data_IF_220275467314
#
_entry.id   IF_220275467314
#
_cell.length_a   1.000
_cell.length_b   1.000
_cell.length_c   1.000
_cell.angle_alpha   90.00
_cell.angle_beta   90.00
_cell.angle_gamma   90.00
#
_symmetry.space_group_name_H-M   'P 1'
#
loop_
_entity.id
_entity.type
_entity.pdbx_description
1 polymer ?
#
# COMPACT_ATOMS: atom_id res chain seq x y z
N UNK A 1 -33.98 6.30 -57.87
CA UNK A 1 -34.01 5.34 -56.03
C UNK A 1 -32.40 4.62 -55.75
N UNK A 2 -31.41 5.40 -55.25
CA UNK A 2 -30.33 4.61 -54.60
C UNK A 2 -30.52 4.44 -52.68
N UNK A 3 -30.81 3.25 -52.72
CA UNK A 3 -30.52 2.93 -51.45
C UNK A 3 -29.19 2.92 -50.81
N UNK A 4 -28.79 3.99 -49.60
CA UNK A 4 -27.82 3.89 -48.78
C UNK A 4 -27.98 2.33 -48.10
N UNK A 5 -27.25 1.39 -48.17
CA UNK A 5 -26.98 -0.14 -47.24
C UNK A 5 -26.58 1.36 -45.95
N UNK A 6 -27.25 1.13 -44.93
CA UNK A 6 -26.15 1.22 -43.87
C UNK A 6 -25.60 -0.04 -43.43
N UNK A 7 -24.26 -0.21 -43.41
CA UNK A 7 -23.65 -1.55 -42.53
C UNK A 7 -23.78 -0.94 -41.18
N UNK A 8 -24.57 -1.37 -40.44
CA UNK A 8 -23.67 -1.75 -38.58
C UNK A 8 -22.89 -1.89 -38.17
N UNK A 9 -22.33 -1.22 -38.00
CA UNK A 9 -20.65 -2.35 -37.78
C UNK A 9 -21.04 -2.56 -35.75
N UNK A 10 -21.07 -4.08 -35.59
CA UNK A 10 -21.24 -4.33 -34.11
C UNK A 10 -20.01 -4.48 -34.01
N UNK A 11 -19.55 -3.41 -32.78
CA UNK A 11 -18.37 -3.36 -32.22
C UNK A 11 -18.40 -4.82 -31.45
N UNK A 12 -17.55 -5.90 -31.35
CA UNK A 12 -17.06 -6.49 -30.64
C UNK A 12 -16.14 -6.30 -29.37
N UNK A 13 -17.04 -5.83 -28.35
CA UNK A 13 -16.56 -5.42 -26.85
C UNK A 13 -15.40 -6.33 -26.26
N UNK A 14 -14.38 -6.66 -26.95
CA UNK A 14 -13.28 -7.59 -26.16
C UNK A 14 -11.92 -7.11 -26.74
N UNK A 15 -11.92 -5.43 -27.18
CA UNK A 15 -10.61 -4.77 -27.52
C UNK A 15 -9.57 -5.04 -27.03
N UNK A 16 -8.28 -6.02 -26.76
CA UNK A 16 -7.34 -5.88 -26.08
C UNK A 16 -6.81 -4.37 -26.32
N UNK A 17 -6.29 -3.75 -24.87
CA UNK A 17 -5.72 -2.22 -24.92
C UNK A 17 -4.84 -2.40 -26.29
N UNK A 18 -4.36 -3.10 -26.84
CA UNK A 18 -3.37 -2.94 -27.96
C UNK A 18 -4.06 -1.93 -29.25
N UNK A 19 -4.97 -2.80 -29.50
CA UNK A 19 -5.90 -1.72 -30.24
C UNK A 19 -6.25 -1.04 -30.30
N UNK A 20 -5.68 -0.03 -29.33
CA UNK A 20 -6.48 1.39 -29.07
C UNK A 20 -4.93 2.37 -29.13
N UNK A 21 -4.59 1.71 -29.45
CA UNK A 21 -3.10 2.77 -29.69
C UNK A 21 -3.22 3.40 -31.62
N UNK A 22 -3.37 4.65 -31.44
CA UNK A 22 -3.36 5.18 -32.87
C UNK A 22 -2.52 5.59 -33.64
N UNK A 23 -2.20 5.37 -34.96
CA UNK A 23 -1.46 5.54 -35.77
C UNK A 23 -1.67 6.91 -36.42
N UNK A 24 0.11 7.91 -36.55
CA UNK A 24 -0.33 9.15 -37.59
C UNK A 24 -0.83 8.91 -38.61
N UNK A 25 -1.63 9.99 -38.93
CA UNK A 25 -1.74 9.54 -40.92
C UNK A 25 -1.07 11.20 -41.53
N UNK A 26 0.04 10.97 -42.18
CA UNK A 26 0.54 12.57 -42.30
C UNK A 26 1.57 12.88 -41.36
N UNK A 27 1.86 14.18 -41.78
CA UNK A 27 3.22 14.79 -41.67
C UNK A 27 2.96 15.34 -40.14
N UNK A 28 3.88 14.45 -39.09
CA UNK A 28 4.02 13.98 -37.93
C UNK A 28 4.35 15.86 -37.49
N UNK A 29 4.70 16.61 -38.12
CA UNK A 29 5.02 18.04 -37.63
C UNK A 29 3.56 18.97 -37.48
N UNK A 30 2.91 18.62 -38.94
CA UNK A 30 1.51 19.28 -38.84
C UNK A 30 0.81 18.90 -37.77
N UNK A 31 0.70 17.55 -37.56
CA UNK A 31 -0.15 16.66 -36.57
C UNK A 31 0.08 17.12 -35.04
N UNK A 32 1.56 17.54 -34.62
CA UNK A 32 2.55 17.80 -33.36
C UNK A 32 1.58 19.18 -33.07
N UNK A 33 1.62 20.10 -34.61
CA UNK A 33 1.40 21.69 -34.14
C UNK A 33 -0.20 21.59 -33.74
N UNK A 34 -1.03 20.59 -34.50
CA UNK A 34 -2.32 20.83 -34.24
C UNK A 34 -2.65 19.96 -32.51
N UNK A 35 -1.91 19.63 -32.33
CA UNK A 35 -1.99 18.91 -30.75
C UNK A 35 -1.92 20.01 -29.86
N UNK A 36 -1.06 20.75 -30.13
CA UNK A 36 -0.27 22.06 -29.40
C UNK A 36 -1.63 23.05 -28.84
N UNK A 37 -2.40 23.34 -30.05
CA UNK A 37 -3.65 23.75 -30.30
C UNK A 37 -4.76 23.15 -29.88
N UNK A 38 -4.98 22.22 -29.82
CA UNK A 38 -5.95 21.56 -28.92
C UNK A 38 -6.09 21.65 -27.38
N UNK A 39 -4.36 20.78 -27.09
CA UNK A 39 -4.03 21.38 -25.66
C UNK A 39 -4.22 22.28 -25.15
N UNK A 40 -4.04 23.68 -25.74
CA UNK A 40 -4.24 25.07 -25.04
C UNK A 40 -5.95 25.36 -24.64
N UNK A 41 -6.51 24.58 -25.55
CA UNK A 41 -8.39 24.49 -25.38
C UNK A 41 -8.72 23.47 -23.91
N UNK A 42 -8.32 23.18 -24.16
CA UNK A 42 -8.42 21.79 -23.07
C UNK A 42 -7.85 22.06 -21.48
N UNK A 43 -7.18 22.67 -21.35
CA UNK A 43 -6.44 23.14 -20.06
C UNK A 43 -7.86 23.37 -19.10
N UNK A 44 -8.23 22.17 -18.42
CA UNK A 44 -9.10 22.79 -17.34
C UNK A 44 -10.52 21.33 -17.31
N UNK A 45 -10.59 20.26 -18.01
CA UNK A 45 -10.86 19.39 -17.67
C UNK A 45 -10.49 18.04 -17.04
N UNK A 46 -11.21 18.14 -15.87
CA UNK A 46 -10.49 16.87 -15.10
C UNK A 46 -11.11 15.81 -15.46
N UNK A 47 -10.03 14.57 -15.94
CA UNK A 47 -10.49 13.48 -16.58
C UNK A 47 -10.25 12.52 -15.63
N UNK A 48 -11.81 11.66 -15.41
CA UNK A 48 -11.78 10.08 -15.01
C UNK A 48 -10.62 9.51 -15.64
N UNK A 49 -9.60 9.00 -14.79
CA UNK A 49 -8.40 8.22 -15.75
C UNK A 49 -8.62 6.62 -15.68
N UNK A 50 -9.39 6.05 -14.73
CA UNK A 50 -9.83 5.07 -14.42
C UNK A 50 -11.05 5.08 -14.06
N UNK A 51 -11.76 3.88 -14.74
CA UNK A 51 -13.33 3.81 -14.09
C UNK A 51 -13.38 2.58 -13.06
N UNK A 52 -14.20 2.50 -11.70
CA UNK A 52 -14.61 1.42 -11.25
C UNK A 52 -14.63 0.01 -11.95
N UNK A 53 -15.14 -0.29 -12.68
CA UNK A 53 -14.97 -1.50 -13.36
C UNK A 53 -14.13 -1.57 -14.13
N UNK A 54 -13.63 -1.33 -14.69
CA UNK A 54 -11.52 -1.35 -14.90
C UNK A 54 -10.53 -1.79 -14.24
N UNK A 55 -10.69 -0.92 -12.62
CA UNK A 55 -9.85 -1.19 -12.12
C UNK A 55 -10.45 -2.50 -10.86
N UNK A 56 -11.38 -3.01 -11.01
CA UNK A 56 -12.29 -4.23 -10.12
C UNK A 56 -12.02 -5.33 -11.29
N UNK A 57 -11.92 -5.01 -12.35
CA UNK A 57 -11.65 -6.04 -13.64
C UNK A 57 -10.02 -6.40 -13.44
N UNK A 58 -9.69 -5.34 -13.45
CA UNK A 58 -7.58 -5.49 -13.25
C UNK A 58 -7.30 -6.33 -12.13
N UNK A 59 -8.05 -5.98 -10.71
CA UNK A 59 -7.84 -6.67 -9.73
C UNK A 59 -8.19 -8.17 -9.71
N UNK A 60 -9.27 -8.41 -10.24
CA UNK A 60 -10.30 -9.98 -10.32
C UNK A 60 -8.89 -10.41 -11.56
N UNK A 61 -8.02 -10.24 -12.47
CA UNK A 61 -7.95 -10.82 -13.32
C UNK A 61 -6.35 -11.53 -13.19
N UNK A 62 -5.77 -11.32 -12.25
CA UNK A 62 -4.26 -11.67 -11.72
C UNK A 62 -4.19 -12.10 -10.68
N UNK A 63 -3.63 -13.30 -11.26
CA UNK A 63 -3.32 -14.53 -10.41
C UNK A 63 -1.97 -14.38 -9.47
N UNK A 64 -2.82 -14.08 -8.29
CA UNK A 64 -1.84 -13.81 -6.94
C UNK A 64 -1.26 -14.89 -6.13
N UNK A 65 0.05 -14.94 -5.82
CA UNK A 65 0.47 -15.85 -4.80
C UNK A 65 1.32 -15.48 -3.98
N UNK A 66 1.14 -15.74 -2.70
CA UNK A 66 2.15 -14.99 -1.62
C UNK A 66 3.12 -16.77 -1.00
N UNK A 67 4.35 -16.16 -0.88
CA UNK A 67 5.41 -17.15 -0.71
C UNK A 67 5.93 -17.06 0.75
N UNK A 68 5.63 -17.56 1.62
CA UNK A 68 6.53 -17.38 2.97
C UNK A 68 8.23 -18.91 3.08
N UNK A 69 9.34 -18.09 3.06
CA UNK A 69 10.40 -18.92 3.26
C UNK A 69 11.41 -18.28 4.69
N UNK A 70 10.92 -19.52 5.19
CA UNK A 70 12.04 -19.38 6.97
C UNK A 70 13.49 -19.86 6.35
N UNK A 71 14.60 -19.15 6.46
CA UNK A 71 15.93 -19.80 5.98
C UNK A 71 17.06 -18.83 7.31
N UNK A 72 17.49 -19.13 7.92
CA UNK A 72 19.05 -18.91 7.95
C UNK A 72 18.49 -17.90 9.19
N UNK A 73 17.33 -17.74 10.11
CA UNK A 73 17.04 -16.69 10.97
C UNK A 73 16.44 -15.95 10.08
N UNK A 74 16.27 -15.72 9.19
CA UNK A 74 15.25 -14.88 8.09
C UNK A 74 14.14 -15.55 8.02
N UNK A 75 13.13 -14.53 7.92
CA UNK A 75 11.52 -15.00 7.41
C UNK A 75 11.59 -13.59 6.18
N UNK A 76 11.29 -14.75 5.11
CA UNK A 76 10.83 -13.60 3.39
C UNK A 76 10.00 -13.85 3.24
N UNK A 77 9.18 -12.70 2.81
CA UNK A 77 8.01 -12.86 1.95
C UNK A 77 7.93 -12.69 0.97
N UNK A 78 7.38 -13.51 -0.29
CA UNK A 78 7.39 -13.48 -1.83
C UNK A 78 5.92 -12.44 -2.27
N UNK A 79 5.39 -11.72 -2.89
CA UNK A 79 4.41 -11.86 -3.68
C UNK A 79 4.46 -11.75 -4.72
N UNK A 80 3.63 -13.01 -5.82
CA UNK A 80 3.96 -12.57 -7.14
C UNK A 80 2.60 -12.69 -7.88
N UNK A 81 2.38 -11.56 -8.89
CA UNK A 81 1.70 -11.46 -9.40
C UNK A 81 1.81 -12.35 -11.36
N UNK A 82 0.67 -13.15 -11.63
CA UNK A 82 1.17 -13.71 -12.77
C UNK A 82 2.28 -14.50 -13.14
N UNK A 83 3.24 -15.14 -12.11
CA UNK A 83 4.53 -15.92 -11.90
C UNK A 83 5.11 -14.27 -11.53
N UNK A 84 5.30 -12.98 -11.59
CA UNK A 84 6.21 -12.13 -11.66
C UNK A 84 6.34 -11.94 -10.18
N UNK A 85 7.46 -11.39 -10.08
CA UNK A 85 7.74 -10.98 -8.18
C UNK A 85 7.12 -9.58 -8.08
N UNK A 86 6.57 -9.36 -7.56
CA UNK A 86 5.92 -7.75 -7.37
C UNK A 86 6.16 -7.10 -6.19
N UNK A 87 6.31 -8.00 -4.65
CA UNK A 87 6.94 -7.30 -3.33
C UNK A 87 7.95 -8.25 -2.78
N UNK A 88 8.39 -8.12 -1.65
CA UNK A 88 9.36 -9.03 -1.46
C UNK A 88 9.46 -8.37 0.25
N UNK A 89 9.46 -8.67 1.28
CA UNK A 89 9.55 -8.47 2.63
C UNK A 89 10.42 -9.44 3.17
N UNK A 90 11.45 -8.74 4.31
CA UNK A 90 12.61 -9.46 4.97
C UNK A 90 12.00 -8.96 6.24
N UNK A 91 12.70 -10.32 7.53
CA UNK A 91 12.51 -9.82 8.58
C UNK A 91 13.77 -10.59 9.53
N UNK A 92 14.50 -10.24 10.23
CA UNK A 92 15.69 -11.46 11.03
C UNK A 92 14.77 -11.20 12.29
N UNK A 93 15.11 -12.76 12.72
CA UNK A 93 14.34 -12.52 13.72
C UNK A 93 14.74 -11.65 15.44
N UNK A 94 16.10 -11.53 15.17
CA UNK A 94 16.90 -10.33 16.48
C UNK A 94 16.31 -9.08 15.96
N UNK A 95 15.81 -8.55 14.95
CA UNK A 95 15.03 -7.25 14.40
C UNK A 95 14.19 -6.84 14.94
N UNK A 96 13.13 -7.31 15.77
CA UNK A 96 11.93 -6.91 15.88
C UNK A 96 11.38 -5.59 15.79
N UNK A 97 10.83 -5.14 15.30
CA UNK A 97 10.40 -3.63 15.00
C UNK A 97 9.31 -3.58 16.63
N UNK A 98 9.01 -2.25 16.52
CA UNK A 98 8.17 -1.92 18.38
C UNK A 98 7.24 -1.23 17.68
N UNK A 99 7.00 -0.97 16.28
CA UNK A 99 6.28 -0.28 15.33
C UNK A 99 4.53 -0.88 16.42
N UNK A 100 3.31 -0.39 16.65
CA UNK A 100 2.41 -0.69 16.73
C UNK A 100 2.05 -1.78 18.04
N UNK A 101 3.31 -1.67 19.19
CA UNK A 101 3.60 -1.97 20.52
C UNK A 101 2.70 -0.97 21.47
N UNK A 102 1.97 -1.66 22.27
CA UNK A 102 1.39 -0.59 23.62
C UNK A 102 1.91 -0.93 24.38
N UNK A 103 2.12 0.45 25.19
CA UNK A 103 2.96 0.48 26.40
C UNK A 103 2.26 1.11 27.54
N UNK A 104 1.80 0.92 28.86
CA UNK A 104 2.03 1.98 29.69
C UNK A 104 3.22 2.60 29.92
N UNK A 105 3.91 3.24 29.67
CA UNK A 105 5.57 4.31 30.04
C UNK A 105 5.01 5.22 30.90
N UNK A 106 6.52 5.48 31.34
CA UNK A 106 6.66 6.19 32.42
C UNK A 106 7.18 7.70 31.74
N UNK A 107 6.90 9.08 31.95
CA UNK A 107 7.45 10.25 31.64
C UNK A 107 8.24 10.32 32.63
N UNK A 108 9.33 10.45 31.86
CA UNK A 108 11.00 11.19 32.29
C UNK A 108 11.36 12.38 32.53
N UNK A 109 11.34 13.28 31.80
CA UNK A 109 11.36 14.37 31.72
C UNK A 109 10.15 15.22 30.09
N UNK A 110 9.67 16.19 30.60
CA UNK A 110 9.20 17.34 29.78
C UNK A 110 9.43 18.39 29.37
N UNK A 111 9.81 18.14 28.07
CA UNK A 111 10.26 19.21 27.39
C UNK A 111 9.72 20.72 26.17
N UNK A 112 9.17 21.55 27.56
CA UNK A 112 8.11 22.69 26.00
C UNK A 112 8.74 23.14 25.06
N UNK A 113 9.98 23.26 25.12
CA UNK A 113 10.71 24.12 23.91
C UNK A 113 10.54 23.31 22.94
N UNK A 114 10.51 22.14 23.15
CA UNK A 114 10.58 21.22 21.59
C UNK A 114 8.75 20.42 21.40
N UNK A 115 7.73 21.03 22.12
CA UNK A 115 6.73 20.48 22.68
C UNK A 115 6.31 18.95 22.39
N UNK A 116 7.39 18.44 23.48
CA UNK A 116 7.21 17.19 23.18
C UNK A 116 7.59 16.53 24.98
N UNK A 117 7.57 15.28 25.11
CA UNK A 117 7.76 14.39 26.51
C UNK A 117 8.78 13.41 26.16
N UNK A 118 9.21 13.02 26.61
CA UNK A 118 10.86 11.89 26.72
C UNK A 118 9.82 10.76 27.81
N UNK A 119 9.81 9.32 27.46
CA UNK A 119 8.79 8.25 28.09
C UNK A 119 9.73 6.90 28.21
N UNK A 120 9.63 6.94 28.88
CA UNK A 120 10.81 5.11 29.45
C UNK A 120 9.59 4.38 29.05
N UNK A 121 10.11 3.62 28.54
CA UNK A 121 9.24 2.10 27.58
C UNK A 121 9.97 0.60 28.49
N UNK A 122 11.17 0.68 29.01
CA UNK A 122 12.05 -0.27 29.76
C UNK A 122 12.96 -0.90 28.70
N UNK A 123 13.05 -0.20 27.52
CA UNK A 123 13.69 -0.95 26.59
C UNK A 123 15.02 0.26 25.90
N UNK A 124 15.73 0.94 27.14
CA UNK A 124 16.66 1.70 26.91
C UNK A 124 16.74 2.94 27.07
N UNK A 125 16.62 3.11 25.25
CA UNK A 125 16.54 4.74 25.35
C UNK A 125 15.10 5.15 25.47
N UNK A 126 14.83 6.42 25.85
CA UNK A 126 13.61 6.93 25.98
C UNK A 126 12.73 7.23 24.90
N UNK A 127 11.87 7.15 24.42
CA UNK A 127 10.91 7.52 23.17
C UNK A 127 10.39 8.60 23.52
N UNK A 128 9.75 9.14 22.51
CA UNK A 128 9.15 10.60 22.22
C UNK A 128 7.93 10.52 21.76
N UNK A 129 7.26 11.22 22.55
CA UNK A 129 5.95 11.82 22.57
C UNK A 129 5.58 12.81 22.45
N UNK A 130 5.58 13.09 21.32
CA UNK A 130 5.54 15.22 20.78
C UNK A 130 3.68 15.38 21.17
N UNK A 131 3.66 17.02 21.11
CA UNK A 131 2.16 17.26 21.83
C UNK A 131 0.73 17.33 20.78
N UNK A 132 1.30 16.86 19.13
CA UNK A 132 0.40 16.27 18.39
C UNK A 132 -0.25 15.21 18.34
N UNK A 133 0.39 14.18 19.42
CA UNK A 133 0.26 12.58 19.42
C UNK A 133 -0.49 13.03 20.67
N UNK A 134 -0.87 13.60 21.53
CA UNK A 134 -1.37 13.50 22.66
C UNK A 134 -2.76 13.53 22.38
N UNK A 135 -3.98 12.36 23.02
CA UNK A 135 -5.55 12.41 23.21
C UNK A 135 -5.76 13.46 24.33
N UNK A 136 -5.76 14.65 23.65
CA UNK A 136 -5.76 16.32 24.73
C UNK A 136 -7.65 15.68 25.58
N UNK A 137 -8.70 15.02 24.56
CA UNK A 137 -9.60 14.42 25.21
C UNK A 137 -9.84 14.17 26.75
N UNK A 138 -9.00 12.86 26.46
CA UNK A 138 -8.88 12.02 27.30
C UNK A 138 -8.32 12.77 28.26
N UNK A 139 -7.09 14.01 28.34
CA UNK A 139 -6.12 14.50 29.32
C UNK A 139 -7.60 15.51 29.74
N UNK A 140 -8.59 15.62 29.33
CA UNK A 140 -9.35 16.68 29.67
C UNK A 140 -9.28 17.99 29.66
N UNK A 141 -8.30 18.17 28.80
CA UNK A 141 -8.04 19.78 28.67
C UNK A 141 -8.16 20.15 26.92
N UNK A 142 -9.67 19.11 26.95
CA UNK A 142 -9.98 20.28 25.76
C UNK A 142 -10.72 21.72 25.92
N UNK A 143 -10.46 22.40 24.96
CA UNK A 143 -10.63 23.53 24.70
C UNK A 143 -9.37 24.47 25.30
N UNK A 144 -8.27 24.00 25.39
CA UNK A 144 -7.07 24.32 25.73
C UNK A 144 -5.79 24.97 24.95
N UNK A 145 -4.94 25.75 24.97
CA UNK A 145 -3.76 25.55 24.17
C UNK A 145 -2.93 24.23 24.69
N UNK A 146 -3.00 23.83 23.43
CA UNK A 146 -2.06 22.65 23.58
C UNK A 146 -0.83 22.35 23.65
N UNK A 147 -0.23 22.84 25.22
CA UNK A 147 0.85 22.67 25.58
C UNK A 147 1.58 21.06 26.53
N UNK A 148 2.37 20.81 25.76
CA UNK A 148 2.80 19.69 26.26
C UNK A 148 2.86 19.52 27.95
N UNK A 149 3.25 20.54 28.50
CA UNK A 149 3.04 21.05 30.36
C UNK A 149 2.04 20.59 30.92
N UNK A 150 1.33 20.80 30.24
CA UNK A 150 -0.32 21.32 30.75
C UNK A 150 -0.61 19.28 30.46
N UNK A 151 -0.36 18.68 30.16
CA UNK A 151 -0.60 17.39 29.62
C UNK A 151 0.14 16.19 30.52
N UNK A 152 0.96 16.64 30.47
CA UNK A 152 2.29 15.90 31.40
C UNK A 152 3.32 16.33 32.09
N UNK A 153 3.58 15.74 33.40
CA UNK A 153 4.30 15.84 34.26
C UNK A 153 5.28 14.91 34.09
N UNK A 154 6.58 14.88 34.59
CA UNK A 154 7.76 14.21 34.96
C UNK A 154 7.06 12.95 35.93
N UNK A 155 7.44 11.85 35.86
CA UNK A 155 6.94 10.57 36.55
C UNK A 155 5.40 10.03 36.48
N UNK A 156 4.61 11.18 35.54
CA UNK A 156 3.60 10.39 35.09
C UNK A 156 3.25 9.35 34.23
N UNK A 157 2.42 8.27 34.47
CA UNK A 157 2.51 7.29 33.77
C UNK A 157 1.23 7.52 32.43
N UNK A 158 2.01 6.79 30.92
CA UNK A 158 0.77 7.18 30.17
C UNK A 158 0.97 6.15 29.11
N UNK A 159 -0.24 5.83 28.63
CA UNK A 159 -1.11 4.86 27.58
C UNK A 159 -0.51 4.99 26.43
N UNK A 160 0.64 4.49 25.50
CA UNK A 160 1.18 5.25 24.11
C UNK A 160 1.21 3.49 23.42
N UNK A 161 1.53 4.56 22.20
CA UNK A 161 1.46 2.99 20.79
C UNK A 161 2.38 3.53 20.56
N UNK A 162 3.67 3.02 20.11
CA UNK A 162 4.89 3.29 19.06
C UNK A 162 4.28 3.57 17.53
N UNK A 163 4.62 4.69 16.96
CA UNK A 163 4.67 5.00 15.59
C UNK A 163 5.56 4.47 14.45
N UNK A 164 6.95 5.01 15.07
CA UNK A 164 8.18 4.45 14.53
C UNK A 164 9.21 3.88 15.31
N UNK A 165 10.05 3.09 15.12
CA UNK A 165 11.21 2.34 15.59
C UNK A 165 12.26 3.54 15.89
N UNK A 166 13.21 2.94 17.22
CA UNK A 166 14.22 3.92 17.11
C UNK A 166 15.27 3.78 16.23
N UNK A 167 15.57 5.11 15.22
CA UNK A 167 17.01 5.15 14.30
C UNK A 167 18.32 5.70 15.03
N UNK A 168 19.61 5.42 14.79
CA UNK A 168 20.66 6.18 15.40
C UNK A 168 20.69 6.56 16.96
N UNK A 169 20.54 7.81 17.07
CA UNK A 169 20.20 8.21 18.05
C UNK A 169 19.02 8.46 18.88
N UNK A 170 17.96 8.57 17.36
CA UNK A 170 16.82 8.85 18.25
C UNK A 170 15.83 7.31 18.34
N UNK A 171 15.20 7.65 19.47
CA UNK A 171 14.20 7.23 20.16
C UNK A 171 12.89 6.58 19.68
N UNK A 172 12.19 5.93 19.89
CA UNK A 172 10.98 5.48 19.38
C UNK A 172 9.90 6.40 19.45
N UNK A 173 9.11 6.61 18.49
CA UNK A 173 8.31 7.83 18.21
C UNK A 173 6.73 7.04 18.32
N UNK A 174 6.08 8.14 19.80
CA UNK A 174 4.58 7.39 20.29
C UNK A 174 3.55 8.42 19.83
N UNK A 175 2.45 7.75 20.15
CA UNK A 175 1.39 8.67 20.25
C UNK A 175 0.03 8.01 21.45
N UNK A 176 -0.71 8.49 21.95
CA UNK A 176 -1.48 8.23 22.97
C UNK A 176 -2.49 8.17 22.43
N UNK A 177 -3.36 8.18 20.77
CA UNK A 177 -4.09 7.59 20.50
C UNK A 177 -4.41 6.43 19.92
N UNK A 178 -4.32 5.21 20.70
CA UNK A 178 -4.58 3.80 20.44
C UNK A 178 -5.33 2.97 19.16
N UNK A 179 -4.44 2.90 18.16
CA UNK A 179 -5.03 1.82 16.92
C UNK A 179 -4.88 0.89 17.18
N UNK A 180 -6.01 -0.44 16.93
CA UNK A 180 -6.11 -1.83 16.42
C UNK A 180 -6.17 -2.24 15.18
N UNK A 181 -5.11 -2.74 14.88
CA UNK A 181 -5.24 -3.34 13.05
C UNK A 181 -6.04 -4.70 13.00
N UNK A 182 -7.02 -4.94 13.03
CA UNK A 182 -8.28 -6.18 12.05
C UNK A 182 -7.39 -6.33 11.20
N UNK A 183 -8.24 -7.32 10.71
CA UNK A 183 -7.79 -7.65 9.15
C UNK A 183 -9.26 -6.62 7.83
N UNK A 184 -10.38 -6.53 8.16
CA UNK A 184 -11.01 -5.31 7.39
C UNK A 184 -10.91 -4.09 7.83
N UNK A 185 -10.80 -3.37 8.89
CA UNK A 185 -10.25 -2.34 9.63
C UNK A 185 -9.34 -2.22 10.59
N UNK A 186 -9.44 -0.93 11.16
CA UNK A 186 -8.43 -0.35 12.08
C UNK A 186 -9.78 0.06 13.34
N UNK A 187 -9.67 -0.24 14.27
CA UNK A 187 -10.42 -0.17 15.54
C UNK A 187 -9.78 1.44 16.06
N UNK A 188 -10.45 2.28 16.30
CA UNK A 188 -9.76 3.66 16.87
C UNK A 188 -10.91 4.12 18.31
N UNK A 189 -10.01 3.18 19.32
CA UNK A 189 -11.09 3.53 20.64
C UNK A 189 -10.94 4.98 20.85
N UNK A 190 -12.00 5.35 21.44
CA UNK A 190 -12.49 6.63 21.86
C UNK A 190 -12.85 7.63 20.67
N UNK A 191 -12.18 7.13 19.60
CA UNK A 191 -13.03 7.54 17.98
C UNK A 191 -14.32 7.99 17.75
N UNK A 192 -14.77 9.11 16.74
CA UNK A 192 -16.46 9.18 16.57
C UNK A 192 -16.25 8.84 15.13
N UNK A 193 -15.15 8.48 14.63
CA UNK A 193 -15.46 8.71 12.98
C UNK A 193 -14.92 7.41 12.11
N UNK A 194 -15.83 7.35 11.13
CA UNK A 194 -15.68 6.28 10.32
C UNK A 194 -15.05 7.24 8.88
N UNK A 195 -13.96 5.83 8.99
CA UNK A 195 -13.37 6.44 7.38
C UNK A 195 -13.21 5.11 6.69
N UNK A 196 -13.42 5.45 5.30
CA UNK A 196 -13.51 4.40 4.67
C UNK A 196 -12.25 4.26 3.14
N UNK A 197 -11.65 3.85 3.15
CA UNK A 197 -10.88 3.60 2.08
C UNK A 197 -11.33 4.65 0.77
N UNK A 198 -10.59 5.25 0.45
CA UNK A 198 -10.81 5.71 -1.02
C UNK A 198 -10.45 4.95 -2.16
N UNK A 199 -9.87 4.03 -1.98
CA UNK A 199 -9.53 2.81 -3.41
C UNK A 199 -10.73 2.01 -3.50
N UNK A 200 -11.97 1.96 -2.90
CA UNK A 200 -12.83 1.32 -2.96
C UNK A 200 -14.10 2.08 -3.60
N UNK A 201 -14.65 1.25 -4.33
CA UNK A 201 -15.79 1.83 -5.07
C UNK A 201 -16.95 2.32 -4.19
N UNK A 202 -17.26 3.56 -4.80
CA UNK A 202 -18.82 4.28 -4.51
C UNK A 202 -20.00 3.26 -3.92
N UNK A 203 -20.32 1.94 -4.61
CA UNK A 203 -20.93 1.11 -3.98
C UNK A 203 -20.72 0.55 -2.73
N UNK A 204 -19.59 -0.05 -2.41
CA UNK A 204 -18.69 -0.79 -1.49
C UNK A 204 -19.18 0.52 -0.36
N UNK A 205 -18.16 1.77 -0.45
CA UNK A 205 -18.37 2.62 0.34
C UNK A 205 -19.87 2.46 1.11
N UNK A 206 -20.84 2.83 0.21
CA UNK A 206 -22.00 2.66 0.76
C UNK A 206 -23.14 1.65 1.50
N UNK A 207 -22.38 0.53 1.12
CA UNK A 207 -22.58 -0.92 1.80
C UNK A 207 -21.93 -0.63 3.04
N UNK A 208 -20.66 -0.66 3.27
CA UNK A 208 -19.86 -0.86 4.26
C UNK A 208 -20.17 0.03 5.55
N UNK A 209 -20.61 1.80 5.03
CA UNK A 209 -21.15 2.23 5.96
C UNK A 209 -22.11 2.05 6.48
N UNK A 210 -23.42 1.72 5.97
CA UNK A 210 -24.64 0.81 6.53
C UNK A 210 -24.32 -0.57 7.50
N UNK A 211 -23.66 -1.19 7.47
CA UNK A 211 -23.28 -2.33 7.46
C UNK A 211 -22.76 -1.94 9.50
N UNK A 212 -21.37 -0.88 9.18
CA UNK A 212 -20.49 -0.63 10.17
C UNK A 212 -21.17 0.44 11.20
N UNK A 213 -22.38 1.35 10.89
CA UNK A 213 -23.27 1.85 11.83
C UNK A 213 -23.99 1.19 12.56
N UNK A 214 -24.34 -0.32 12.54
CA UNK A 214 -25.31 -1.39 12.88
C UNK A 214 -24.38 -2.27 13.85
N UNK A 215 -22.51 -2.54 13.82
CA UNK A 215 -21.96 -3.42 14.81
C UNK A 215 -20.73 -2.50 15.38
N UNK A 216 -20.10 -0.99 15.25
CA UNK A 216 -19.39 -0.43 15.30
C UNK A 216 -20.46 -0.07 16.94
N UNK A 217 -19.98 -0.28 17.83
CA UNK A 217 -19.80 0.66 19.36
C UNK A 217 -19.37 1.84 19.17
N UNK A 218 -20.49 3.05 20.08
CA UNK A 218 -20.62 4.55 19.64
C UNK A 218 -19.01 5.11 20.40
N UNK A 219 -19.12 3.89 21.09
CA UNK A 219 -17.32 4.40 22.35
C UNK A 219 -15.95 4.57 21.28
N UNK A 220 -16.16 3.97 20.18
CA UNK A 220 -15.32 3.58 19.08
C UNK A 220 -15.56 4.34 17.68
N UNK A 221 -14.23 4.30 17.00
CA UNK A 221 -13.78 4.99 15.97
C UNK A 221 -13.30 3.74 14.95
N UNK A 222 -13.43 3.50 13.82
CA UNK A 222 -13.28 2.64 13.09
C UNK A 222 -12.26 3.57 11.31
N UNK A 223 -11.48 2.84 11.03
CA UNK A 223 -10.44 3.11 9.45
C UNK A 223 -10.76 1.64 8.38
N UNK A 224 -12.18 1.92 7.53
CA UNK A 224 -12.04 0.58 7.09
C UNK A 224 -10.83 0.48 6.06
N UNK A 225 -10.07 -0.98 5.55
CA UNK A 225 -9.26 -0.88 4.80
C UNK A 225 -9.74 -1.36 3.34
N UNK A 226 -8.79 -1.37 2.63
CA UNK A 226 -9.53 -2.14 1.05
C UNK A 226 -9.84 -3.43 0.71
N UNK A 227 -9.44 -4.30 1.87
CA UNK A 227 -9.28 -5.82 2.18
C UNK A 227 -10.99 -6.03 2.89
N UNK A 228 -11.74 -5.06 3.11
CA UNK A 228 -13.11 -4.97 3.02
C UNK A 228 -13.82 -5.39 2.37
N UNK A 229 -13.60 -5.06 1.17
CA UNK A 229 -14.28 -5.23 -0.24
C UNK A 229 -14.79 -6.36 -0.16
N UNK A 230 -16.19 -6.66 -0.89
CA UNK A 230 -17.36 -8.09 -0.78
C UNK A 230 -17.33 -8.41 0.54
N UNK A 231 -16.74 -8.25 2.01
CA UNK A 231 -16.31 -8.85 2.86
C UNK A 231 -17.93 -8.65 3.79
N UNK A 232 -18.53 -9.58 4.06
CA UNK A 232 -20.00 -10.37 4.55
C UNK A 232 -19.69 -9.16 6.15
N UNK A 233 -21.16 -9.20 6.41
CA UNK A 233 -21.33 -8.36 7.58
C UNK A 233 -20.89 -9.40 8.65
N UNK A 234 -21.41 -10.65 8.93
CA UNK A 234 -20.41 -11.61 9.35
C UNK A 234 -18.82 -11.55 9.70
N UNK A 235 -18.24 -11.14 8.76
CA UNK A 235 -17.27 -11.18 8.86
C UNK A 235 -16.37 -10.00 9.64
N UNK A 236 -17.46 -8.59 9.20
CA UNK A 236 -17.25 -7.97 9.36
C UNK A 236 -17.16 -7.44 10.62
N UNK A 237 -18.67 -8.07 11.72
CA UNK A 237 -18.97 -8.01 13.33
C UNK A 237 -17.69 -8.56 13.81
N UNK A 238 -17.37 -9.96 13.83
CA UNK A 238 -16.47 -11.01 13.99
C UNK A 238 -15.21 -9.86 13.98
N UNK A 239 -14.65 -9.30 13.10
CA UNK A 239 -13.39 -8.25 13.52
C UNK A 239 -13.34 -7.46 14.34
N UNK A 240 -14.70 -6.62 14.71
CA UNK A 240 -15.19 -5.70 15.34
C UNK A 240 -15.22 -6.39 16.52
N UNK A 241 -15.72 -7.50 17.05
CA UNK A 241 -15.90 -7.97 18.25
C UNK A 241 -14.39 -8.44 18.90
N UNK A 242 -13.01 -8.95 17.72
CA UNK A 242 -11.96 -9.22 18.13
C UNK A 242 -11.44 -8.06 18.68
N UNK A 243 -11.27 -7.20 17.95
CA UNK A 243 -11.07 -5.67 18.50
C UNK A 243 -11.14 -5.24 19.30
N UNK A 244 -12.51 -5.11 19.72
CA UNK A 244 -13.52 -5.01 20.82
C UNK A 244 -12.79 -5.41 22.15
N UNK A 245 -12.34 -6.57 22.00
CA UNK A 245 -12.16 -7.56 23.22
C UNK A 245 -10.98 -7.42 23.48
N UNK A 246 -10.13 -6.80 22.41
CA UNK A 246 -8.34 -6.54 22.62
C UNK A 246 -8.09 -5.29 23.15
N UNK A 247 -9.15 -4.59 23.02
CA UNK A 247 -9.21 -2.97 23.53
C UNK A 247 -9.38 -3.53 24.73
N UNK A 248 -10.60 -3.90 25.04
CA UNK A 248 -11.49 -3.91 26.63
C UNK A 248 -10.02 -4.38 27.47
N UNK A 249 -9.34 -5.52 26.92
CA UNK A 249 -8.47 -6.34 27.53
C UNK A 249 -7.28 -5.45 28.13
N UNK A 250 -6.59 -4.39 27.27
CA UNK A 250 -5.65 -3.74 27.10
C UNK A 250 -6.12 -2.93 28.08
N UNK A 251 -7.14 -2.01 27.94
CA UNK A 251 -8.00 -0.57 28.86
C UNK A 251 -7.79 -1.23 29.98
N UNK A 252 -8.09 -2.50 30.53
CA UNK A 252 -8.13 -3.19 31.73
C UNK A 252 -7.18 -2.95 32.92
N UNK A 253 -5.70 -3.77 31.76
CA UNK A 253 -4.40 -4.31 32.20
C UNK A 253 -3.69 -2.77 32.34
N UNK A 254 -4.02 -1.30 31.70
CA UNK A 254 -3.74 -0.40 31.50
C UNK A 254 -4.28 0.50 32.75
N UNK A 255 -5.27 0.54 33.35
CA UNK A 255 -6.21 0.87 34.33
C UNK A 255 -5.26 0.72 35.48
N UNK A 256 -5.22 -1.24 35.96
CA UNK A 256 -4.79 -1.82 36.90
C UNK A 256 -2.87 -1.47 37.04
N UNK A 257 -2.14 -0.95 35.76
CA UNK A 257 -0.99 -1.16 35.59
C UNK A 257 -1.01 0.55 36.24
N UNK A 258 -1.90 1.49 35.89
CA UNK A 258 -1.60 3.13 36.21
C UNK A 258 -1.81 3.37 38.00
N UNK A 259 -2.83 2.38 38.42
CA UNK A 259 -3.30 2.40 39.36
C UNK A 259 -2.71 2.36 40.72
N UNK A 260 -1.26 1.52 40.38
CA UNK A 260 -0.15 0.65 41.15
C UNK A 260 1.03 1.48 40.64
N UNK A 261 1.70 1.98 42.10
CA UNK A 261 2.20 2.27 42.08
C UNK A 261 3.81 1.77 41.62
N UNK A 262 4.46 2.42 40.48
CA UNK A 262 5.82 0.90 40.44
C UNK A 262 5.99 0.03 39.18
N UNK A 263 4.66 -0.13 38.55
CA UNK A 263 5.07 -0.93 37.77
C UNK A 263 5.08 -0.89 36.48
N UNK A 264 5.12 0.77 36.27
CA UNK A 264 5.03 0.90 34.66
C UNK A 264 7.09 1.74 34.61
N UNK A 265 7.32 1.07 33.18
CA UNK A 265 7.31 0.65 32.23
C UNK A 265 6.45 -0.81 32.02
N UNK A 266 5.41 -0.99 31.44
CA UNK A 266 4.60 -2.43 31.12
C UNK A 266 4.15 -2.08 29.46
N UNK A 267 4.97 -3.63 28.83
CA UNK A 267 4.26 -3.64 27.26
C UNK A 267 2.68 -4.98 27.77
N UNK A 268 1.65 -4.16 27.34
CA UNK A 268 0.60 -4.62 27.39
C UNK A 268 -0.11 -4.86 25.89
N UNK A 269 0.47 -4.61 24.76
CA UNK A 269 0.35 -5.38 23.36
C UNK A 269 1.33 -5.70 22.75
N UNK A 270 1.74 -6.79 22.62
CA UNK A 270 3.26 -6.68 21.09
C UNK A 270 2.39 -7.01 20.24
N UNK A 271 3.17 -6.30 19.19
CA UNK A 271 2.84 -6.73 17.80
C UNK A 271 2.81 -8.02 17.14
N UNK A 272 2.47 -9.03 16.49
CA UNK A 272 3.01 -9.89 15.82
C UNK A 272 4.03 -10.27 15.00
N UNK A 273 4.54 -11.27 14.89
CA UNK A 273 6.06 -11.60 13.65
C UNK A 273 5.32 -10.72 12.66
N UNK A 274 6.65 -10.10 11.61
CA UNK A 274 6.27 -9.76 10.33
C UNK A 274 5.40 -10.30 9.49
N UNK A 275 5.50 -12.04 9.73
CA UNK A 275 4.93 -12.90 8.51
C UNK A 275 3.41 -12.72 9.16
N UNK A 276 3.21 -12.71 10.06
CA UNK A 276 1.73 -12.58 10.25
C UNK A 276 1.03 -11.06 9.99
N UNK A 277 1.61 -10.15 10.24
CA UNK A 277 1.55 -8.72 10.05
C UNK A 277 1.08 -8.76 8.47
N UNK A 278 2.36 -9.11 7.92
CA UNK A 278 1.90 -8.79 5.82
C UNK A 278 1.17 -9.76 6.07
N UNK A 279 0.74 -11.33 6.47
CA UNK A 279 -0.45 -11.78 6.39
C UNK A 279 -1.97 -11.17 6.54
N UNK A 280 -2.09 -10.38 7.65
CA UNK A 280 -3.37 -9.80 8.04
C UNK A 280 -3.31 -8.35 7.59
N UNK A 281 -2.23 -7.75 6.61
CA UNK A 281 -2.20 -6.67 5.74
C UNK A 281 -2.29 -7.02 4.06
N UNK A 282 -2.01 -7.71 4.22
CA UNK A 282 -1.40 -8.20 2.49
C UNK A 282 -2.82 -9.16 2.08
N UNK A 283 -2.43 -10.33 2.54
CA UNK A 283 -3.16 -11.40 2.38
C UNK A 283 -4.61 -11.23 2.29
N UNK A 284 -5.51 -11.88 0.96
CA UNK A 284 -6.65 -11.85 0.88
C UNK A 284 -7.62 -12.07 0.04
N UNK A 285 -8.73 -12.66 -0.43
CA UNK A 285 -9.63 -13.45 -1.44
C UNK A 285 -9.09 -13.38 -2.35
N UNK A 286 -8.33 -12.37 -2.79
CA UNK A 286 -7.29 -12.06 -4.52
C UNK A 286 -6.35 -12.99 -4.28
N UNK A 287 -6.18 -13.56 -3.21
CA UNK A 287 -4.77 -14.65 -3.41
C UNK A 287 -5.13 -16.02 -3.85
N UNK A 288 -4.66 -16.71 -4.85
CA UNK A 288 -5.06 -17.79 -5.07
C UNK A 288 -4.74 -18.73 -3.95
N UNK A 289 -3.30 -18.68 -3.48
CA UNK A 289 -2.59 -19.33 -2.58
C UNK A 289 -1.45 -18.99 -1.62
N UNK A 290 -1.74 -19.22 -0.72
CA UNK A 290 -0.15 -18.73 0.08
C UNK A 290 0.37 -20.27 0.75
N UNK A 291 1.74 -20.12 0.21
CA UNK A 291 2.57 -21.67 0.37
C UNK A 291 3.76 -20.82 1.44
N UNK A 292 3.72 -22.05 2.66
CA UNK A 292 4.46 -21.48 3.32
C UNK A 292 5.83 -22.73 3.58
N UNK A 293 7.03 -22.14 3.80
CA UNK A 293 7.88 -23.00 4.02
C UNK A 293 8.67 -22.80 5.21
N UNK A 294 9.03 -24.21 6.06
CA UNK A 294 9.64 -24.10 7.25
C UNK A 294 7.79 -23.95 8.18
N UNK A 295 9.04 -25.36 9.09
CA UNK A 295 7.41 -25.87 10.01
C UNK A 295 7.13 -24.75 11.23
N UNK A 296 8.18 -23.50 11.94
CA UNK A 296 7.41 -22.84 13.08
C UNK A 296 6.90 -21.99 12.52
N UNK A 297 7.08 -21.41 11.38
CA UNK A 297 6.34 -20.17 10.49
C UNK A 297 5.14 -20.86 9.99
N UNK A 298 4.84 -22.35 9.50
CA UNK A 298 3.71 -23.03 9.56
C UNK A 298 2.89 -23.13 10.81
N UNK A 299 3.28 -23.54 11.71
CA UNK A 299 1.99 -23.60 12.71
C UNK A 299 2.13 -22.18 12.65
N UNK A 300 2.73 -20.87 13.05
CA UNK A 300 1.99 -19.70 13.24
C UNK A 300 0.98 -19.05 12.52
N UNK A 301 1.39 -19.09 11.15
CA UNK A 301 0.61 -18.88 10.43
C UNK A 301 -0.84 -19.59 10.09
N UNK A 302 -0.52 -21.14 9.94
CA UNK A 302 -2.10 -21.59 9.87
C UNK A 302 -3.03 -21.24 11.24
N UNK A 303 -2.43 -21.55 12.01
CA UNK A 303 -3.33 -20.48 13.48
C UNK A 303 -3.48 -20.01 13.27
N UNK A 304 -3.15 -18.55 12.81
CA UNK A 304 -3.65 -17.01 13.12
C UNK A 304 -4.46 -17.25 12.19
N UNK A 305 -4.49 -17.98 10.30
CA UNK A 305 -5.75 -18.00 9.51
C UNK A 305 -6.97 -18.83 10.27
N UNK A 306 -6.69 -19.64 10.84
CA UNK A 306 -8.03 -20.53 11.46
C UNK A 306 -8.25 -19.66 12.53
N UNK A 307 -7.44 -18.91 13.05
CA UNK A 307 -8.52 -18.12 14.53
C UNK A 307 -9.16 -16.53 13.59
N UNK A 308 -8.51 -16.27 12.80
CA UNK A 308 -9.02 -14.76 11.97
C UNK A 308 -9.98 -14.68 10.87
N UNK A 309 -9.09 -16.03 9.83
CA UNK A 309 -9.76 -16.04 8.80
C UNK A 309 -10.01 -17.62 8.20
N UNK A 310 -10.32 -18.12 8.83
CA UNK A 310 -11.01 -19.64 8.68
C UNK A 310 -11.29 -19.80 7.12
N UNK A 311 -12.19 -19.20 6.53
CA UNK A 311 -12.64 -19.51 4.88
C UNK A 311 -10.89 -19.53 4.18
N UNK A 312 -10.01 -18.74 4.37
CA UNK A 312 -9.11 -18.71 3.72
C UNK A 312 -7.97 -19.97 3.95
N UNK A 313 -8.39 -21.06 4.80
CA UNK A 313 -7.23 -22.21 5.10
C UNK A 313 -7.28 -22.78 4.21
N UNK A 314 -8.35 -23.09 3.11
CA UNK A 314 -8.06 -23.76 1.97
C UNK A 314 -7.03 -23.22 0.76
N UNK A 315 -7.03 -22.17 1.16
CA UNK A 315 -5.91 -21.24 0.02
C UNK A 315 -4.30 -21.64 0.54
N UNK A 316 -3.99 -22.19 1.72
CA UNK A 316 -2.75 -22.55 3.07
C UNK A 316 -2.29 -23.29 2.19
N UNK A 317 -1.03 -23.84 2.14
CA UNK A 317 0.03 -25.24 1.15
C UNK A 317 1.34 -25.05 1.99
N UNK A 318 1.45 -26.10 2.71
CA UNK A 318 2.79 -26.20 3.53
C UNK A 318 3.81 -27.10 2.64
N UNK A 319 4.74 -26.19 1.97
CA UNK A 319 5.83 -26.42 1.66
C UNK A 319 6.73 -27.30 2.16
N UNK A 320 7.26 -29.37 1.98
CA UNK A 320 7.57 -30.02 2.66
C UNK A 320 8.59 -30.68 1.34
N UNK A 321 8.26 -29.91 0.37
CA UNK A 321 9.60 -30.61 -0.52
C UNK A 321 10.92 -30.47 -0.12
N UNK A 322 12.11 -31.14 -0.95
CA UNK A 322 13.07 -31.44 -0.76
C UNK A 322 13.97 -29.95 -1.56
N UNK A 323 13.32 -29.23 -2.70
CA UNK A 323 13.32 -28.00 -3.18
C UNK A 323 13.26 -26.76 -2.49
N UNK A 324 14.23 -25.81 -2.50
CA UNK A 324 13.93 -24.92 -1.79
C UNK A 324 12.82 -23.78 -2.58
N UNK A 325 11.58 -23.69 -1.91
CA UNK A 325 10.57 -23.07 -2.56
C UNK A 325 10.44 -21.80 -3.46
N UNK A 326 11.66 -20.65 -2.87
CA UNK A 326 11.85 -19.37 -3.67
C UNK A 326 12.43 -19.98 -5.10
N UNK A 327 13.17 -20.86 -4.76
CA UNK A 327 13.96 -21.74 -6.20
C UNK A 327 12.62 -22.13 -6.94
N UNK A 328 11.67 -22.46 -6.33
CA UNK A 328 10.78 -23.40 -7.47
C UNK A 328 10.10 -22.72 -7.92
N UNK A 329 9.80 -21.00 -7.64
CA UNK A 329 9.15 -20.53 -8.17
C UNK A 329 9.87 -19.20 -8.83
N UNK A 330 11.24 -19.21 -8.58
CA UNK A 330 11.77 -18.61 -9.29
C UNK A 330 11.84 -17.22 -9.00
N UNK A 331 11.88 -17.05 -7.24
CA UNK A 331 11.74 -15.92 -6.52
C UNK A 331 13.45 -15.05 -6.73
N UNK A 332 13.96 -16.30 -6.20
CA UNK A 332 15.77 -15.60 -5.93
C UNK A 332 16.00 -15.39 -7.02
N UNK A 333 15.88 -15.98 -7.99
CA UNK A 333 16.37 -15.29 -9.50
C UNK A 333 15.95 -13.62 -9.45
N UNK A 334 14.60 -13.86 -9.93
CA UNK A 334 14.01 -12.75 -9.78
C UNK A 334 14.31 -11.32 -8.76
N UNK A 335 14.82 -11.53 -7.62
CA UNK A 335 15.31 -10.35 -6.48
C UNK A 335 16.55 -10.65 -7.14
N UNK A 336 18.05 -11.52 -7.31
CA UNK A 336 18.95 -10.78 -7.99
C UNK A 336 18.82 -10.19 -9.30
N UNK A 337 18.12 -9.72 -10.10
CA UNK A 337 17.41 -8.89 -11.41
C UNK A 337 16.86 -8.13 -10.89
N UNK A 338 16.52 -7.98 -9.76
CA UNK A 338 15.41 -6.75 -9.29
C UNK A 338 15.69 -5.44 -8.96
N UNK A 339 17.05 -5.11 -8.60
CA UNK A 339 18.10 -4.44 -8.48
C UNK A 339 18.68 -4.00 -9.23
N UNK A 340 19.10 -3.74 -10.34
CA UNK A 340 19.55 -3.48 -11.96
C UNK A 340 19.35 -2.16 -11.94
N UNK A 341 19.95 -1.13 -12.59
CA UNK A 341 19.92 0.24 -13.12
C UNK A 341 18.99 -0.23 -14.29
N UNK A 342 19.11 -1.03 -15.13
CA UNK A 342 18.58 -1.01 -16.15
C UNK A 342 17.94 -2.39 -16.22
N UNK A 343 16.41 -1.73 -16.72
CA UNK A 343 15.20 -2.95 -16.76
C UNK A 343 15.29 -2.88 -18.03
N UNK A 344 15.07 -4.63 -18.84
CA UNK A 344 14.59 -5.00 -20.09
C UNK A 344 12.72 -4.77 -20.34
N UNK A 345 12.30 -4.19 -20.92
CA UNK A 345 11.14 -4.37 -21.66
C UNK A 345 11.26 -5.86 -22.39
N UNK A 346 9.85 -6.42 -22.64
CA UNK A 346 9.40 -7.19 -23.77
C UNK A 346 9.83 -6.87 -25.19
N UNK A 347 9.33 -5.96 -25.09
CA UNK A 347 9.47 -5.40 -26.99
C UNK A 347 11.08 -4.90 -27.12
N UNK A 348 12.23 -4.85 -26.33
CA UNK A 348 13.69 -4.62 -26.41
C UNK A 348 13.60 -3.15 -26.02
N UNK A 349 12.80 -2.82 -25.32
CA UNK A 349 13.19 -1.49 -24.95
C UNK A 349 13.38 -1.49 -23.48
N UNK A 350 13.92 -0.65 -23.19
CA UNK A 350 14.78 -0.28 -21.31
C UNK A 350 14.29 0.71 -20.84
N UNK A 351 13.94 0.42 -19.25
CA UNK A 351 14.05 1.39 -18.41
C UNK A 351 15.24 1.63 -17.50
N UNK A 352 16.25 3.12 -17.15
CA UNK A 352 17.20 3.34 -16.64
C UNK A 352 16.64 4.07 -14.92
N UNK A 353 16.70 3.67 -14.44
CA UNK A 353 16.28 3.16 -12.85
C UNK A 353 17.44 4.63 -11.74
N UNK A 354 17.57 5.64 -11.69
CA UNK A 354 18.54 6.46 -10.92
C UNK A 354 17.91 6.95 -9.47
N UNK A 355 18.90 7.13 -8.94
CA UNK A 355 17.95 7.46 -7.24
C UNK A 355 19.27 9.01 -7.23
N UNK A 356 18.43 10.17 -7.03
CA UNK A 356 19.04 11.33 -6.81
C UNK A 356 18.52 11.96 -4.95
N UNK A 357 19.14 12.43 -4.81
CA UNK A 357 18.92 13.14 -3.27
C UNK A 357 17.77 13.40 -2.66
N UNK A 358 16.83 13.92 -3.64
CA UNK A 358 15.84 14.33 -3.33
C UNK A 358 14.42 13.13 -4.23
N UNK A 359 14.87 12.36 -5.40
CA UNK A 359 13.57 12.37 -6.12
C UNK A 359 14.70 10.44 -6.84
N UNK A 360 13.45 10.03 -7.01
CA UNK A 360 13.78 8.97 -8.17
C UNK A 360 13.76 9.58 -9.80
N UNK A 361 14.29 9.15 -10.56
CA UNK A 361 14.01 9.63 -12.28
C UNK A 361 14.11 8.50 -12.76
N UNK A 362 12.96 8.01 -13.49
CA UNK A 362 12.94 6.44 -14.42
C UNK A 362 13.06 7.34 -15.95
N UNK A 363 14.47 6.87 -16.67
CA UNK A 363 13.98 6.83 -18.41
C UNK A 363 14.04 5.81 -19.12
N UNK A 364 12.84 6.22 -19.81
CA UNK A 364 12.38 5.31 -20.82
C UNK A 364 12.71 5.68 -22.06
N UNK A 365 13.28 4.44 -22.93
CA UNK A 365 14.21 4.11 -24.18
C UNK A 365 13.11 3.31 -24.80
N UNK A 366 13.22 3.42 -26.10
CA UNK A 366 12.87 2.34 -26.42
C UNK A 366 13.43 1.54 -27.43
N UNK A 367 13.73 -0.10 -27.63
CA UNK A 367 14.62 -0.71 -28.40
C UNK A 367 14.83 -0.14 -29.85
N UNK A 368 15.58 -0.90 -30.47
CA UNK A 368 16.37 -0.88 -31.80
C UNK A 368 14.51 -0.79 -32.74
N UNK A 369 13.78 -0.48 -33.58
CA UNK A 369 12.91 -1.13 -33.98
C UNK A 369 13.46 -1.11 -35.28
N UNK A 370 12.92 -3.14 -35.14
CA UNK A 370 12.97 -3.85 -36.79
C UNK A 370 11.47 -4.16 -37.01
N UNK A 371 10.33 -3.99 -36.76
CA UNK A 371 9.04 -4.15 -36.49
C UNK A 371 8.63 -3.82 -37.94
N UNK A 372 7.54 -5.09 -38.31
CA UNK A 372 7.02 -4.95 -39.65
C UNK A 372 5.71 -3.87 -39.49
N UNK A 373 5.57 -3.27 -40.44
CA UNK A 373 4.26 -1.97 -40.23
C UNK A 373 3.71 -1.21 -39.61
N UNK A 374 3.97 -1.11 -38.35
CA UNK A 374 3.94 0.08 -37.35
C UNK A 374 4.28 1.44 -37.61
N UNK A 375 3.99 2.58 -37.23
CA UNK A 375 4.15 3.81 -37.40
C UNK A 375 4.93 3.86 -36.55
N UNK A 376 6.35 5.06 -36.45
CA UNK A 376 6.74 5.58 -35.19
C UNK A 376 5.90 5.84 -33.72
N UNK A 377 5.09 6.47 -34.08
CA UNK A 377 4.18 6.77 -32.71
C UNK A 377 3.28 5.73 -32.35
N UNK A 378 2.80 4.49 -33.16
CA UNK A 378 2.54 2.95 -32.57
C UNK A 378 3.51 2.71 -31.87
N UNK A 379 4.81 2.60 -32.40
CA UNK A 379 6.01 1.45 -31.66
C UNK A 379 6.12 2.45 -30.23
N UNK A 380 6.09 3.64 -29.95
CA UNK A 380 6.34 4.98 -29.07
C UNK A 380 5.66 4.05 -28.20
N UNK A 381 4.28 4.45 -28.63
CA UNK A 381 3.37 4.11 -27.56
C UNK A 381 3.39 2.67 -26.71
N UNK A 382 3.05 2.00 -27.97
CA UNK A 382 3.60 0.27 -27.23
C UNK A 382 4.53 0.35 -25.91
N UNK A 383 5.84 0.80 -26.42
CA UNK A 383 6.84 0.79 -25.66
C UNK A 383 6.55 1.95 -24.10
N UNK A 384 5.86 2.54 -24.50
CA UNK A 384 5.32 3.68 -23.08
C UNK A 384 4.59 2.53 -22.50
N UNK A 385 3.77 2.24 -23.04
CA UNK A 385 2.55 1.00 -22.39
C UNK A 385 2.93 -0.47 -21.43
N UNK A 386 3.79 -0.54 -21.87
CA UNK A 386 5.03 -1.78 -21.38
C UNK A 386 5.78 -1.25 -20.61
N UNK A 387 6.36 0.14 -20.24
CA UNK A 387 6.99 0.83 -19.58
C UNK A 387 6.33 1.54 -18.23
N UNK A 388 5.31 1.23 -18.41
CA UNK A 388 4.25 1.91 -17.28
C UNK A 388 4.02 0.88 -16.49
N UNK A 389 3.53 -0.17 -17.26
CA UNK A 389 3.57 -1.76 -16.37
C UNK A 389 4.55 -2.36 -15.37
N UNK A 390 5.75 -1.91 -16.01
CA UNK A 390 7.40 -2.22 -15.50
C UNK A 390 7.59 -1.55 -14.31
N UNK A 391 7.50 -0.31 -14.48
CA UNK A 391 7.78 0.70 -13.85
C UNK A 391 6.54 0.65 -12.79
N UNK A 392 5.81 0.43 -12.30
CA UNK A 392 5.13 0.08 -11.48
C UNK A 392 5.53 -1.11 -10.36
N UNK A 393 5.77 -1.94 -10.95
CA UNK A 393 6.18 -3.14 -10.81
C UNK A 393 7.59 -3.15 -10.33
N UNK A 394 8.63 -2.34 -10.53
CA UNK A 394 9.58 -1.68 -9.91
C UNK A 394 9.99 -1.23 -8.51
N UNK A 395 8.21 0.18 -8.73
CA UNK A 395 8.13 0.46 -7.44
C UNK A 395 7.63 0.67 -6.30
N UNK A 396 7.09 -0.78 -6.37
CA UNK A 396 6.63 -1.99 -5.30
C UNK A 396 7.63 -2.66 -5.29
N UNK A 397 8.42 -3.37 -6.14
CA UNK A 397 9.26 -4.51 -5.87
C UNK A 397 10.45 -3.74 -5.10
N UNK A 398 10.93 -3.16 -5.68
CA UNK A 398 11.70 -1.84 -4.46
C UNK A 398 11.57 -0.88 -3.64
N UNK A 399 10.40 -0.88 -2.83
CA UNK A 399 9.83 -0.16 -2.48
C UNK A 399 10.01 1.22 -2.44
N UNK A 400 10.31 1.89 -3.85
CA UNK A 400 10.45 3.81 -3.82
C UNK A 400 9.59 4.21 -3.59
N UNK A 401 9.98 5.26 -2.52
CA UNK A 401 9.07 6.49 -2.42
C UNK A 401 9.31 7.39 -2.38
N UNK A 402 8.89 8.91 -2.08
CA UNK A 402 8.77 9.81 -2.37
C UNK A 402 8.33 10.66 -3.77
N UNK A 403 9.14 11.84 -4.21
CA UNK A 403 9.03 12.07 -5.53
C UNK A 403 10.07 11.25 -6.32
N UNK A 404 8.93 10.38 -7.76
CA UNK A 404 9.47 9.82 -8.62
C UNK A 404 8.85 10.87 -10.46
N UNK A 405 9.99 10.74 -11.32
CA UNK A 405 9.94 11.25 -12.11
C UNK A 405 10.08 10.57 -13.42
N UNK A 406 9.04 10.39 -13.85
CA UNK A 406 9.08 9.54 -15.04
C UNK A 406 9.19 10.04 -16.59
N UNK A 407 9.98 10.06 -17.38
CA UNK A 407 10.34 10.34 -18.77
C UNK A 407 9.88 9.33 -19.93
N UNK A 408 9.13 9.66 -20.26
CA UNK A 408 8.89 8.65 -21.36
C UNK A 408 9.07 9.09 -22.40
N UNK A 409 8.95 7.94 -23.48
CA UNK A 409 9.11 8.24 -24.92
C UNK A 409 8.33 9.25 -25.85
N UNK A 410 8.29 10.26 -26.34
CA UNK A 410 7.07 11.37 -26.72
C UNK A 410 6.68 11.04 -27.46
N UNK A 411 5.66 11.16 -27.24
CA UNK A 411 4.21 10.62 -27.81
C UNK A 411 2.96 11.85 -28.53
N UNK A 412 2.87 12.11 -29.86
CA UNK A 412 2.73 13.45 -30.34
C UNK A 412 1.47 13.47 -30.16
N UNK A 413 0.17 12.28 -30.29
CA UNK A 413 -1.06 12.32 -30.08
C UNK A 413 -1.51 12.47 -28.32
N UNK A 414 -2.37 13.25 -27.96
CA UNK A 414 -3.04 13.05 -26.76
C UNK A 414 -3.61 11.97 -26.51
N UNK A 415 -4.42 11.39 -27.21
CA UNK A 415 -5.29 9.84 -27.00
C UNK A 415 -3.81 8.69 -26.27
N UNK A 416 -2.84 8.78 -26.63
CA UNK A 416 -1.73 7.88 -27.16
C UNK A 416 -1.55 8.37 -25.69
N UNK A 417 -0.95 9.50 -25.33
CA UNK A 417 -0.79 9.78 -23.76
C UNK A 417 -1.46 9.90 -22.93
N UNK A 418 -2.79 9.88 -22.97
CA UNK A 418 -3.80 9.77 -22.10
C UNK A 418 -3.99 8.20 -21.37
N UNK A 419 -3.42 7.20 -23.17
CA UNK A 419 -3.72 5.76 -22.78
C UNK A 419 -2.58 5.42 -21.30
N UNK A 420 -1.13 5.94 -21.51
CA UNK A 420 -0.02 5.62 -21.49
C UNK A 420 -0.29 5.96 -19.89
N UNK A 421 -1.00 6.90 -19.07
CA UNK A 421 -1.20 7.75 -17.97
C UNK A 421 -2.46 6.47 -17.53
N UNK A 422 -4.03 6.50 -18.20
CA UNK A 422 -4.57 5.37 -17.55
C UNK A 422 -3.73 3.99 -17.58
N UNK A 423 -2.99 3.69 -18.27
CA UNK A 423 -2.21 2.40 -17.75
C UNK A 423 -1.32 2.45 -16.72
N UNK A 424 -0.53 3.44 -16.35
CA UNK A 424 0.03 3.97 -15.69
C UNK A 424 -0.72 3.71 -13.70
N UNK A 425 -1.95 4.62 -13.96
CA UNK A 425 -2.71 4.74 -12.85
C UNK A 425 -3.33 3.46 -12.48
N UNK A 426 -4.09 2.57 -13.78
CA UNK A 426 -4.48 1.35 -13.37
C UNK A 426 -3.45 0.03 -12.33
N UNK A 427 -2.30 0.06 -12.59
CA UNK A 427 -1.22 -0.50 -12.47
C UNK A 427 -1.18 -0.18 -11.20
N UNK A 428 -1.06 1.11 -10.87
CA UNK A 428 -1.12 2.05 -9.49
C UNK A 428 -1.82 1.49 -8.64
N UNK A 429 -3.00 1.08 -9.03
CA UNK A 429 -4.41 0.42 -8.37
C UNK A 429 -4.21 -0.35 -7.63
N UNK A 430 -3.41 -1.60 -8.01
CA UNK A 430 -2.52 -2.58 -7.31
C UNK A 430 -2.22 -2.32 -6.11
N UNK A 431 -1.02 -1.67 -6.15
CA UNK A 431 -0.42 -0.61 -5.03
C UNK A 431 -1.44 -0.02 -3.90
N UNK A 432 -0.96 -1.10 -2.52
CA UNK A 432 -1.41 -0.60 -1.32
C UNK A 432 -1.15 0.84 -0.88
N UNK A 433 0.25 1.50 -1.66
CA UNK A 433 0.29 2.85 -0.72
C UNK A 433 -0.41 3.71 -1.46
N UNK A 434 -0.28 5.07 -0.60
CA UNK A 434 -0.56 6.29 -1.18
C UNK A 434 -0.06 6.80 -2.27
N UNK A 435 -0.50 7.17 -3.14
CA UNK A 435 0.20 7.49 -4.44
C UNK A 435 -0.61 8.94 -5.25
N UNK A 436 0.04 9.83 -5.15
CA UNK A 436 0.07 10.97 -6.78
C UNK A 436 0.12 11.29 -8.23
N UNK A 437 -0.85 10.68 -8.75
CA UNK A 437 0.25 10.88 -10.71
C UNK A 437 -0.13 12.40 -11.32
N UNK A 438 0.81 13.03 -12.17
CA UNK A 438 0.26 13.72 -12.35
C UNK A 438 -0.15 13.46 -13.96
N UNK A 439 -0.41 14.79 -14.80
CA UNK A 439 -0.52 14.15 -16.64
C UNK A 439 0.34 14.22 -17.41
N UNK A 440 0.48 13.01 -18.25
CA UNK A 440 1.54 13.02 -19.03
C UNK A 440 1.94 14.33 -19.84
N UNK A 441 2.70 14.84 -19.92
CA UNK A 441 3.18 16.36 -20.47
C UNK A 441 3.14 15.91 -21.93
N UNK A 442 3.73 17.47 -23.10
CA UNK A 442 4.18 17.21 -24.16
C UNK A 442 5.23 16.58 -24.87
N UNK A 443 6.04 16.51 -23.76
CA UNK A 443 7.14 16.39 -23.42
C UNK A 443 7.36 14.83 -23.16
N UNK A 444 6.57 14.36 -22.82
CA UNK A 444 6.42 12.77 -22.06
C UNK A 444 6.79 12.38 -20.22
N UNK A 445 6.50 13.84 -19.70
CA UNK A 445 7.41 14.17 -18.42
C UNK A 445 6.14 13.64 -17.41
N UNK A 446 6.04 12.44 -16.44
CA UNK A 446 4.95 12.36 -15.48
C UNK A 446 6.15 12.51 -14.39
N UNK A 447 5.16 13.65 -13.68
CA UNK A 447 5.59 13.62 -12.18
C UNK A 447 4.68 12.70 -10.83
N UNK A 448 5.29 11.82 -9.94
CA UNK A 448 4.21 11.32 -9.10
C UNK A 448 4.91 11.48 -7.69
N UNK A 449 4.26 10.79 -7.02
CA UNK A 449 4.72 10.38 -5.33
C UNK A 449 4.47 9.68 -4.76
N UNK A 450 4.70 8.71 -4.29
CA UNK A 450 4.38 7.52 -3.51
C UNK A 450 4.99 7.57 -1.76
N UNK A 451 4.18 6.95 -1.23
CA UNK A 451 4.75 6.31 -0.06
C UNK A 451 5.17 5.12 0.34
N UNK A 452 6.09 5.28 0.88
CA UNK A 452 6.68 3.38 1.53
C UNK A 452 6.19 2.81 2.04
N UNK A 453 6.15 1.37 1.85
CA UNK A 453 5.73 0.90 2.85
C UNK A 453 5.78 0.98 4.17
#
# INVERSE_FOLDING_TARGET
SRRRRRRSRTRSDSGDLRDEVTALKGSTRLEAKRQRRREGRAAGRRRPIVTEAEFLARRESVDRQMIVRESDGLNQIAVLEDGLLVEHYVSRHTQTSMVGNVYVGRVQNVLPSMEAAFVDLGKGRNAVLYAGEVNWDAAGLEGRPRRIEDALSSGDTVLVQVTKDPIGHKGARLTSQITLAGRYLVLVPGGTMTGISRKLPDTERSRLKKILKRIVPDSAGVIVRTAAEGATQEQLTADVERLVAQWEAIDKKASSVMKGSGKAPVLLKGEPELAVRVIRDVFNEDFRKLIVSGDNTWSTISQYIDEVSPDLSERLEHWVGPEDVFAAHRVDEQLAKGFDRKVWLPSGGTLVIDRTEAMTVIDVNTGRFTGAGGTLEETVTRNNLEAAEEIVRQLRLRDIGGMVVIDFVDMVLESNRDLVLRRLVECLGRDRTRHQVTEVTSLGLVQMTRKRV
#
